data_IF_746646508157
#
_entry.id   IF_746646508157
#
_cell.length_a   1.000
_cell.length_b   1.000
_cell.length_c   1.000
_cell.angle_alpha   90.00
_cell.angle_beta   90.00
_cell.angle_gamma   90.00
#
_symmetry.space_group_name_H-M   'P 1'
#
loop_
_entity.id
_entity.type
_entity.pdbx_description
1 polymer ?
#
# COMPACT_ATOMS: atom_id res chain seq x y z
N UNK A 1 -8.78 -16.75 54.28
CA UNK A 1 -10.43 -16.46 53.74
C UNK A 1 -10.28 -15.10 53.25
N UNK A 2 -11.22 -15.34 51.90
CA UNK A 2 -11.33 -13.85 50.91
C UNK A 2 -10.22 -13.69 50.46
N UNK A 3 -10.01 -13.20 48.82
CA UNK A 3 -11.21 -12.96 47.98
C UNK A 3 -10.44 -13.15 46.36
N UNK A 4 -10.95 -13.85 45.66
CA UNK A 4 -11.19 -13.97 43.90
C UNK A 4 -10.16 -13.01 43.34
N UNK A 5 -9.33 -13.31 42.84
CA UNK A 5 -8.01 -12.93 42.00
C UNK A 5 -8.94 -13.14 40.72
N UNK A 6 -9.52 -11.85 40.65
CA UNK A 6 -9.95 -11.15 38.99
C UNK A 6 -10.35 -12.06 38.37
N UNK A 7 -11.96 -11.91 37.75
CA UNK A 7 -12.56 -12.49 36.56
C UNK A 7 -11.63 -12.14 35.25
N UNK A 8 -12.04 -13.29 34.35
CA UNK A 8 -11.84 -13.32 32.94
C UNK A 8 -11.76 -11.48 32.50
N UNK A 9 -11.22 -11.50 32.49
CA UNK A 9 -11.39 -10.12 31.52
C UNK A 9 -11.48 -10.66 29.98
N UNK A 10 -12.99 -10.64 29.70
CA UNK A 10 -12.83 -10.44 28.33
C UNK A 10 -11.40 -10.41 27.15
N UNK A 11 -11.94 -11.70 26.46
CA UNK A 11 -10.77 -11.08 25.60
C UNK A 11 -10.46 -10.31 24.36
N UNK A 12 -10.12 -9.14 25.39
CA UNK A 12 -9.62 -8.02 23.81
C UNK A 12 -9.59 -8.66 23.10
N UNK A 13 -10.60 -8.32 21.71
CA UNK A 13 -10.16 -8.96 20.51
C UNK A 13 -9.07 -8.28 19.57
N UNK A 14 -7.92 -8.51 20.41
CA UNK A 14 -6.78 -7.77 19.46
C UNK A 14 -7.40 -7.81 18.11
N UNK A 15 -6.98 -6.54 17.57
CA UNK A 15 -7.71 -6.65 16.64
C UNK A 15 -6.10 -6.73 15.48
N UNK A 16 -6.18 -8.26 15.16
CA UNK A 16 -5.12 -8.68 14.80
C UNK A 16 -5.43 -8.58 13.13
N UNK A 17 -4.79 -8.10 12.19
CA UNK A 17 -5.26 -8.10 10.57
C UNK A 17 -5.61 -9.74 10.46
N UNK A 18 -6.59 -10.25 10.47
CA UNK A 18 -7.07 -11.60 10.06
C UNK A 18 -6.50 -12.88 9.52
N UNK A 19 -5.85 -11.78 8.44
CA UNK A 19 -5.59 -12.14 6.96
C UNK A 19 -3.47 -12.20 7.42
N UNK A 20 -3.17 -11.51 8.39
CA UNK A 20 -1.53 -11.60 8.85
C UNK A 20 -0.87 -12.66 9.79
N UNK A 21 0.39 -13.28 9.13
CA UNK A 21 0.98 -14.46 9.86
C UNK A 21 2.21 -14.01 10.00
N UNK A 22 2.71 -14.51 11.02
CA UNK A 22 4.44 -14.19 11.16
C UNK A 22 4.93 -15.07 10.19
N UNK A 23 6.17 -14.41 9.71
CA UNK A 23 6.72 -14.71 8.57
C UNK A 23 8.23 -15.56 8.97
N UNK A 24 8.06 -16.65 8.79
CA UNK A 24 9.03 -17.91 9.24
C UNK A 24 10.50 -17.32 9.21
N UNK A 25 11.00 -16.80 8.29
CA UNK A 25 12.41 -15.96 8.54
C UNK A 25 13.20 -14.52 9.10
N UNK A 26 13.92 -14.49 9.51
CA UNK A 26 15.07 -13.06 9.75
C UNK A 26 14.81 -12.25 10.30
N UNK A 27 13.08 -11.45 9.85
CA UNK A 27 13.24 -10.39 10.09
C UNK A 27 11.55 -10.32 11.16
N UNK A 28 11.27 -9.06 11.81
CA UNK A 28 9.84 -8.99 12.27
C UNK A 28 8.81 -8.82 11.52
N UNK A 29 8.74 -9.35 10.16
CA UNK A 29 7.51 -8.99 9.29
C UNK A 29 6.66 -10.23 9.37
N UNK A 30 5.20 -9.51 8.71
CA UNK A 30 3.96 -10.24 8.65
C UNK A 30 3.97 -10.30 7.82
N UNK A 31 3.16 -11.76 6.88
CA UNK A 31 3.13 -12.07 5.62
C UNK A 31 1.19 -11.97 5.51
N UNK A 32 0.92 -11.15 4.75
CA UNK A 32 -0.48 -11.40 3.92
C UNK A 32 -0.58 -12.74 3.38
N UNK A 33 -1.83 -13.31 3.86
CA UNK A 33 -1.26 -14.43 3.25
C UNK A 33 -2.79 -14.75 2.48
N UNK A 34 -2.94 -14.89 0.58
CA UNK A 34 -4.00 -14.98 0.21
C UNK A 34 -4.54 -16.63 0.59
N UNK A 35 -6.67 -16.52 0.61
CA UNK A 35 -7.19 -17.69 1.32
C UNK A 35 -6.95 -18.66 0.75
N UNK A 36 -6.14 -18.89 -0.72
CA UNK A 36 -6.18 -20.18 -1.88
C UNK A 36 -5.15 -20.01 -2.09
N UNK A 37 -3.87 -19.90 -1.81
CA UNK A 37 -2.78 -19.86 -2.55
C UNK A 37 -1.84 -20.55 -1.95
N UNK A 38 -1.00 -21.49 -2.56
CA UNK A 38 0.27 -22.80 -2.08
C UNK A 38 1.36 -21.79 -1.08
N UNK A 39 1.64 -22.09 -0.24
CA UNK A 39 3.04 -22.33 1.04
C UNK A 39 3.91 -21.41 0.08
N UNK A 40 4.17 -21.26 -1.12
CA UNK A 40 5.36 -21.05 -1.99
C UNK A 40 5.00 -19.72 -2.50
N UNK A 41 3.87 -19.15 -2.84
CA UNK A 41 3.56 -17.87 -3.42
C UNK A 41 3.80 -16.36 -2.78
N UNK A 42 4.77 -15.36 -3.36
CA UNK A 42 5.30 -14.38 -2.80
C UNK A 42 3.92 -13.64 -1.68
N UNK A 43 3.69 -13.44 -0.95
CA UNK A 43 2.43 -13.20 0.27
C UNK A 43 3.91 -11.51 -0.08
N UNK A 44 2.66 -10.64 0.54
CA UNK A 44 3.06 -9.26 0.86
C UNK A 44 3.61 -9.33 2.43
N UNK A 45 4.59 -8.79 2.76
CA UNK A 45 5.56 -8.72 3.91
C UNK A 45 5.23 -7.01 4.74
N UNK A 46 4.60 -6.93 5.51
CA UNK A 46 4.16 -5.97 6.21
C UNK A 46 5.53 -5.90 7.46
N UNK A 47 6.22 -4.69 6.52
CA UNK A 47 7.19 -4.56 7.89
C UNK A 47 6.60 -3.20 8.98
N UNK A 48 6.74 -3.61 9.84
CA UNK A 48 6.91 -2.60 11.46
C UNK A 48 6.51 -1.29 10.88
N UNK A 49 5.79 -0.81 11.71
CA UNK A 49 5.82 1.02 11.58
C UNK A 49 6.48 1.78 11.64
N UNK A 50 7.90 1.49 12.43
CA UNK A 50 8.85 2.14 12.85
C UNK A 50 9.99 2.42 11.79
N UNK A 51 9.80 1.64 10.88
CA UNK A 51 10.39 1.65 9.70
C UNK A 51 10.05 2.61 7.87
N UNK A 52 8.85 2.95 8.59
CA UNK A 52 8.37 3.73 7.53
C UNK A 52 8.17 5.27 8.00
N UNK A 53 8.29 6.15 7.07
CA UNK A 53 7.79 7.83 7.47
C UNK A 53 6.17 7.27 8.05
N UNK A 54 5.73 7.10 8.35
CA UNK A 54 4.73 6.53 8.97
C UNK A 54 4.70 7.48 10.41
N UNK A 55 3.41 8.71 10.07
CA UNK A 55 3.21 8.99 11.33
C UNK A 55 2.93 8.17 12.66
N UNK A 56 4.30 8.41 13.56
CA UNK A 56 3.80 7.83 14.95
C UNK A 56 3.56 8.52 16.27
N UNK A 57 3.19 9.15 16.13
CA UNK A 57 2.10 10.05 16.96
C UNK A 57 0.83 9.06 17.37
N UNK A 58 0.79 9.32 18.96
CA UNK A 58 -0.14 8.16 19.91
C UNK A 58 -1.51 7.71 18.89
N UNK A 59 -2.24 8.99 18.57
CA UNK A 59 -3.15 9.02 18.02
C UNK A 59 -3.10 8.38 16.50
N UNK A 60 -2.17 8.28 15.78
CA UNK A 60 -1.77 7.60 14.54
C UNK A 60 -1.46 6.18 14.95
N UNK A 61 -0.74 5.92 15.64
CA UNK A 61 -0.12 4.28 16.33
C UNK A 61 -1.72 3.78 16.83
N UNK A 62 -2.23 4.51 17.52
CA UNK A 62 -3.96 3.53 18.06
C UNK A 62 -4.94 3.23 16.74
N UNK A 63 -4.75 4.68 16.61
CA UNK A 63 -6.12 3.97 15.02
C UNK A 63 -5.60 3.35 13.71
N UNK A 64 -3.98 3.59 13.47
CA UNK A 64 -3.74 2.80 12.38
C UNK A 64 -2.70 1.79 12.41
N UNK A 65 -2.08 1.66 13.71
CA UNK A 65 -1.68 0.02 13.83
C UNK A 65 -2.43 -0.75 14.91
N UNK A 66 -2.13 -2.02 14.63
CA UNK A 66 -2.15 -3.34 15.18
C UNK A 66 -0.54 -3.90 16.05
N UNK A 67 -1.23 -4.13 17.53
CA UNK A 67 -0.16 -5.04 18.48
C UNK A 67 0.14 -6.56 18.09
N UNK A 68 0.70 -7.26 17.58
CA UNK A 68 0.78 -7.96 17.11
C UNK A 68 0.74 -8.76 18.46
N UNK A 69 0.13 -10.31 18.61
CA UNK A 69 0.12 -10.94 20.23
C UNK A 69 1.74 -11.78 20.67
N UNK A 70 2.44 -12.15 19.19
CA UNK A 70 3.92 -12.43 19.46
C UNK A 70 5.03 -11.99 19.34
N UNK A 71 4.78 -10.38 19.06
CA UNK A 71 5.96 -9.52 19.33
C UNK A 71 5.85 -8.53 19.86
N UNK A 72 6.77 -7.49 20.61
CA UNK A 72 6.24 -6.43 21.00
C UNK A 72 6.04 -4.97 19.84
N UNK A 73 6.13 -5.19 18.88
CA UNK A 73 5.95 -4.43 17.80
C UNK A 73 4.50 -4.36 17.13
N UNK A 74 4.56 -2.90 16.67
CA UNK A 74 3.39 -2.56 15.89
C UNK A 74 3.32 -2.55 14.80
N UNK A 75 2.11 -2.76 14.02
CA UNK A 75 1.90 -3.30 12.36
C UNK A 75 0.92 -2.16 12.23
N UNK A 76 1.04 -1.77 10.86
CA UNK A 76 0.37 -1.04 9.81
C UNK A 76 -0.72 -1.36 9.86
N UNK A 77 -2.02 -0.96 9.65
CA UNK A 77 -2.97 -1.39 9.25
C UNK A 77 -3.06 -1.52 7.58
N UNK A 78 -3.82 -2.25 7.03
CA UNK A 78 -3.87 -2.27 4.64
C UNK A 78 -3.54 -0.84 4.27
N UNK A 79 -4.73 -0.37 5.01
CA UNK A 79 -4.22 0.98 4.40
C UNK A 79 -3.19 2.02 4.76
N UNK A 80 -2.98 1.79 6.00
CA UNK A 80 -1.86 2.89 6.62
C UNK A 80 -0.22 2.57 5.54
N UNK A 81 -0.04 1.49 5.57
CA UNK A 81 0.88 0.50 4.58
C UNK A 81 0.71 0.98 3.16
N UNK A 82 -0.08 0.83 2.70
CA UNK A 82 -0.62 1.44 1.12
C UNK A 82 -0.43 2.76 1.28
N UNK A 83 -1.01 3.33 2.00
CA UNK A 83 -0.51 5.04 2.40
C UNK A 83 0.85 4.96 2.24
N UNK A 84 1.62 4.93 2.58
CA UNK A 84 2.55 4.61 2.98
C UNK A 84 3.74 4.37 2.18
N UNK A 85 3.55 2.96 1.30
CA UNK A 85 4.46 2.48 0.16
C UNK A 85 4.13 3.81 -0.80
N UNK A 86 2.84 4.05 -0.96
CA UNK A 86 2.53 4.76 -2.13
C UNK A 86 3.41 6.40 -2.06
N UNK A 87 3.68 6.91 -0.73
CA UNK A 87 4.38 8.06 -0.24
C UNK A 87 5.42 8.31 -0.64
N UNK A 88 6.56 6.93 -0.75
CA UNK A 88 7.67 6.14 -0.51
C UNK A 88 8.25 5.92 -1.93
N UNK A 89 7.10 5.42 -3.10
CA UNK A 89 7.10 5.66 -3.92
C UNK A 89 7.08 6.52 -5.06
N UNK A 90 6.17 7.93 -4.65
CA UNK A 90 6.22 9.18 -5.58
C UNK A 90 7.19 10.13 -4.97
N UNK A 91 8.23 9.68 -3.60
CA UNK A 91 9.08 10.72 -3.48
C UNK A 91 10.39 9.77 -4.13
N UNK A 92 10.87 8.30 -4.42
CA UNK A 92 11.75 7.91 -4.87
C UNK A 92 11.35 8.58 -6.36
N UNK A 93 9.86 8.23 -7.20
CA UNK A 93 10.11 8.62 -8.25
C UNK A 93 10.21 9.99 -8.77
N UNK A 94 9.79 11.03 -8.14
CA UNK A 94 10.73 12.11 -8.22
C UNK A 94 11.30 12.79 -8.05
N UNK A 95 12.35 11.74 -6.64
CA UNK A 95 13.59 12.44 -6.15
C UNK A 95 15.13 12.04 -7.90
N UNK A 96 15.92 12.32 -8.19
CA UNK A 96 16.96 12.10 -8.73
C UNK A 96 17.93 11.81 -7.75
N UNK A 97 19.18 10.39 -8.73
CA UNK A 97 19.10 9.71 -7.40
C UNK A 97 19.01 8.77 -6.23
N UNK A 98 17.90 8.50 -6.16
CA UNK A 98 17.03 7.53 -5.68
C UNK A 98 17.51 5.97 -5.46
N UNK A 99 17.90 5.29 -5.20
CA UNK A 99 18.02 3.68 -5.21
C UNK A 99 17.33 2.81 -5.89
N UNK A 100 17.64 2.39 -7.20
CA UNK A 100 16.99 2.08 -7.84
C UNK A 100 16.49 0.58 -7.44
N UNK A 101 17.72 -0.56 -6.78
CA UNK A 101 17.15 -1.23 -5.90
C UNK A 101 15.84 -1.25 -5.16
N UNK A 102 16.20 -0.40 -3.90
CA UNK A 102 15.33 0.05 -3.21
C UNK A 102 13.88 0.12 -3.99
N UNK A 103 13.40 1.46 -4.91
CA UNK A 103 12.85 1.54 -5.84
C UNK A 103 12.00 0.72 -6.59
N UNK A 104 12.86 -0.53 -7.05
CA UNK A 104 12.01 -1.87 -7.35
C UNK A 104 11.53 -2.69 -6.36
N UNK A 105 12.19 -2.87 -5.06
CA UNK A 105 11.82 -3.34 -3.78
C UNK A 105 10.31 -3.03 -3.49
N UNK A 106 9.95 -1.19 -3.55
CA UNK A 106 8.99 -0.41 -3.55
C UNK A 106 7.81 -0.99 -4.35
N UNK A 107 8.03 -0.80 -5.64
CA UNK A 107 7.24 -1.18 -6.76
C UNK A 107 6.51 -2.28 -6.66
N UNK A 108 7.82 -3.74 -6.69
CA UNK A 108 6.88 -5.09 -6.50
C UNK A 108 5.82 -5.31 -4.95
N UNK A 109 6.40 -4.41 -4.30
CA UNK A 109 4.97 -4.32 -2.73
C UNK A 109 4.51 -4.01 -2.69
N UNK A 110 4.53 -2.82 -3.61
CA UNK A 110 2.94 -1.92 -3.98
C UNK A 110 1.95 -2.90 -5.22
N UNK A 111 2.65 -3.44 -6.30
CA UNK A 111 1.82 -4.14 -7.09
C UNK A 111 1.29 -5.79 -6.38
N UNK A 112 2.22 -5.99 -5.47
CA UNK A 112 1.50 -7.68 -4.39
C UNK A 112 0.33 -7.20 -3.41
N UNK A 113 0.72 -5.79 -2.67
CA UNK A 113 -0.45 -5.05 -2.14
C UNK A 113 -1.51 -4.44 -3.01
N UNK A 114 -1.48 -4.25 -3.80
CA UNK A 114 -2.50 -3.58 -4.56
C UNK A 114 -3.69 -4.95 -5.04
N UNK A 115 -2.83 -6.18 -5.74
CA UNK A 115 -3.40 -6.93 -6.29
C UNK A 115 -3.98 -7.81 -4.60
N UNK A 116 -3.96 -7.98 -3.96
CA UNK A 116 -4.01 -8.53 -3.02
C UNK A 116 -4.86 -7.68 -2.02
N UNK A 117 -5.43 -6.50 -2.44
CA UNK A 117 -6.77 -6.00 -2.02
C UNK A 117 -7.37 -6.03 -3.14
N UNK A 118 -6.81 -5.79 -4.12
CA UNK A 118 -8.30 -5.54 -5.40
C UNK A 118 -9.03 -7.19 -5.23
N UNK A 119 -8.89 -8.45 -4.93
CA UNK A 119 -9.16 -9.50 -4.84
C UNK A 119 -10.00 -9.61 -3.91
N UNK A 120 -8.91 -9.27 -2.54
CA UNK A 120 -9.50 -9.93 -1.33
C UNK A 120 -10.57 -8.85 -0.54
N UNK A 121 -10.12 -7.64 -0.79
CA UNK A 121 -10.71 -6.76 0.08
C UNK A 121 -11.07 -5.94 -0.85
N UNK A 122 -12.38 -5.73 -2.28
CA UNK A 122 -12.05 -4.42 -2.72
C UNK A 122 -12.65 -3.32 -2.15
N UNK A 123 -13.46 -3.55 -1.27
CA UNK A 123 -14.06 -2.12 -0.67
C UNK A 123 -13.12 -1.62 0.12
N UNK A 124 -12.09 -2.12 0.52
CA UNK A 124 -10.71 -1.66 0.97
C UNK A 124 -10.23 -0.10 0.21
N UNK A 125 -10.30 -0.47 -1.01
CA UNK A 125 -9.75 0.75 -2.04
C UNK A 125 -10.29 1.70 -2.20
N UNK A 126 -11.71 1.65 -1.96
CA UNK A 126 -12.51 2.57 -1.76
C UNK A 126 -12.48 3.43 -0.85
N UNK A 127 -11.82 3.29 0.39
CA UNK A 127 -11.71 4.54 1.62
C UNK A 127 -10.33 5.25 1.55
N UNK A 128 -9.52 5.11 0.25
CA UNK A 128 -8.18 6.07 -0.09
C UNK A 128 -8.77 6.91 -0.72
N UNK A 129 -7.89 8.24 -0.06
CA UNK A 129 -8.29 9.35 -0.21
C UNK A 129 -8.04 9.73 -1.95
N UNK A 130 -8.66 10.56 -2.55
CA UNK A 130 -8.72 10.80 -3.63
C UNK A 130 -7.70 10.95 -4.62
N UNK A 131 -6.57 11.55 -4.12
CA UNK A 131 -5.08 11.29 -5.15
C UNK A 131 -4.56 9.96 -4.62
N UNK A 132 -4.23 9.03 -3.92
CA UNK A 132 -4.17 8.07 -3.80
C UNK A 132 -5.23 6.79 -4.43
N UNK A 133 -6.04 7.49 -4.54
CA UNK A 133 -7.47 6.76 -5.71
C UNK A 133 -6.97 6.59 -7.05
N UNK A 134 -6.56 7.96 -7.37
CA UNK A 134 -5.84 8.56 -8.67
C UNK A 134 -4.78 7.41 -9.03
N UNK A 135 -3.94 7.63 -7.54
CA UNK A 135 -2.68 6.80 -8.02
C UNK A 135 -3.19 5.00 -8.11
N UNK A 136 -3.42 4.67 -7.81
CA UNK A 136 -4.11 2.76 -7.71
C UNK A 136 -4.70 3.07 -8.86
N UNK A 137 -5.56 3.23 -9.77
CA UNK A 137 -6.21 3.48 -10.71
C UNK A 137 -5.35 3.35 -12.07
N UNK A 138 -4.02 4.61 -12.10
CA UNK A 138 -3.42 4.59 -13.19
C UNK A 138 -1.95 3.91 -12.84
N UNK A 139 -1.60 4.12 -11.82
CA UNK A 139 0.20 3.45 -11.45
C UNK A 139 0.07 2.28 -11.61
N UNK A 140 -0.35 0.95 -11.56
CA UNK A 140 -0.69 -0.63 -11.73
C UNK A 140 -0.54 -0.66 -13.28
N UNK A 141 -0.96 0.27 -13.97
CA UNK A 141 -0.98 0.01 -15.48
C UNK A 141 0.53 -0.03 -16.47
N UNK A 142 0.94 -0.58 -17.30
CA UNK A 142 1.96 -0.72 -18.08
C UNK A 142 2.28 0.83 -18.51
N UNK A 143 2.79 1.86 -18.11
CA UNK A 143 3.12 3.13 -18.31
C UNK A 143 4.67 3.44 -18.56
N UNK A 144 4.63 4.78 -19.50
CA UNK A 144 6.39 5.14 -19.52
C UNK A 144 6.54 5.44 -18.10
N UNK A 145 7.86 5.56 -18.23
CA UNK A 145 8.83 6.61 -16.86
C UNK A 145 8.43 7.65 -16.67
N UNK A 146 8.30 8.38 -17.52
CA UNK A 146 8.00 9.88 -17.77
C UNK A 146 6.25 9.88 -16.95
N UNK A 147 5.18 9.01 -17.69
CA UNK A 147 3.79 9.08 -17.54
C UNK A 147 3.88 8.73 -15.88
N UNK A 148 4.66 8.03 -15.54
CA UNK A 148 4.38 7.62 -13.81
C UNK A 148 4.77 8.83 -13.13
N UNK A 149 5.77 9.13 -13.49
CA UNK A 149 6.31 10.73 -12.82
C UNK A 149 5.12 11.77 -13.21
N UNK A 150 4.79 11.93 -14.07
CA UNK A 150 3.61 12.35 -14.30
C UNK A 150 2.39 12.08 -13.12
N UNK A 151 1.78 11.10 -13.11
CA UNK A 151 1.29 10.15 -12.56
C UNK A 151 1.42 10.59 -10.63
N UNK A 152 2.61 10.60 -10.19
CA UNK A 152 3.25 10.76 -9.11
C UNK A 152 3.12 12.14 -8.89
N UNK A 153 3.23 13.13 -9.77
CA UNK A 153 2.96 15.09 -9.42
C UNK A 153 1.32 14.97 -9.38
N UNK A 154 0.50 14.49 -10.41
CA UNK A 154 -1.00 14.69 -10.53
C UNK A 154 -1.59 14.21 -9.01
N UNK A 155 -0.87 13.00 -8.56
CA UNK A 155 -1.22 12.51 -7.05
C UNK A 155 -1.08 13.41 -5.89
N UNK A 156 -0.04 14.24 -5.69
CA UNK A 156 0.48 15.41 -4.99
C UNK A 156 -0.42 16.32 -5.12
N UNK A 157 -0.74 17.05 -6.50
CA UNK A 157 -1.54 17.93 -6.62
C UNK A 157 -2.82 17.44 -6.33
N UNK A 158 -3.49 16.65 -6.64
CA UNK A 158 -5.37 16.41 -6.41
C UNK A 158 -4.72 16.39 -4.29
N UNK A 159 -3.69 15.89 -4.19
CA UNK A 159 -4.11 16.17 -2.40
C UNK A 159 -3.84 17.40 -1.87
N UNK A 160 -3.37 17.98 -2.90
CA UNK A 160 -3.05 19.60 -2.36
C UNK A 160 -4.80 20.62 -2.84
N UNK A 161 -5.24 19.86 -3.56
CA UNK A 161 -6.72 20.64 -3.97
C UNK A 161 -6.75 21.34 -5.27
N UNK A 162 -5.54 21.36 -5.69
CA UNK A 162 -4.82 22.32 -7.19
C UNK A 162 -4.97 21.46 -8.17
N UNK A 163 -5.97 20.14 -7.92
CA UNK A 163 -6.35 19.52 -9.39
C UNK A 163 -7.40 18.97 -9.13
N UNK A 164 -8.50 18.75 -10.45
CA UNK A 164 -9.72 17.79 -10.38
C UNK A 164 -9.44 16.71 -10.75
N UNK A 165 -9.86 15.72 -10.36
CA UNK A 165 -9.45 14.10 -10.63
C UNK A 165 -10.20 14.17 -11.84
N UNK A 166 -11.34 14.05 -12.19
CA UNK A 166 -12.12 13.78 -13.62
C UNK A 166 -11.50 14.38 -15.09
N UNK A 167 -11.24 15.60 -15.03
CA UNK A 167 -10.09 16.57 -16.06
C UNK A 167 -8.84 15.48 -16.13
N UNK A 168 -8.30 15.25 -14.97
CA UNK A 168 -6.87 14.69 -15.35
C UNK A 168 -6.78 13.35 -15.81
N UNK A 169 -8.17 12.24 -15.34
CA UNK A 169 -8.03 10.55 -15.68
C UNK A 169 -8.12 10.96 -17.40
N UNK A 170 -8.87 11.39 -17.60
CA UNK A 170 -9.54 11.69 -19.15
C UNK A 170 -8.21 11.75 -20.28
N UNK A 171 -7.61 12.67 -19.60
CA UNK A 171 -6.02 13.22 -20.26
C UNK A 171 -5.45 12.19 -20.45
N UNK A 172 -5.22 11.73 -19.10
CA UNK A 172 -3.90 10.53 -19.19
C UNK A 172 -4.38 9.52 -20.34
N UNK A 173 -5.86 9.57 -20.17
CA UNK A 173 -6.32 7.77 -20.67
C UNK A 173 -6.47 8.05 -22.28
N UNK A 174 -6.70 9.58 -22.77
CA UNK A 174 -6.62 9.73 -24.44
C UNK A 174 -5.21 9.64 -24.79
N UNK A 175 -4.28 9.91 -24.17
CA UNK A 175 -2.52 9.88 -24.41
C UNK A 175 -2.13 8.44 -24.29
N UNK A 176 -2.74 7.75 -23.57
CA UNK A 176 -2.73 6.02 -23.85
C UNK A 176 -3.01 5.72 -24.91
N UNK A 177 -4.01 6.04 -24.85
CA UNK A 177 -5.10 5.39 -26.12
C UNK A 177 -3.94 5.61 -27.44
N UNK A 178 -3.80 7.12 -27.68
CA UNK A 178 -2.78 7.57 -28.65
C UNK A 178 -1.60 6.92 -29.15
N UNK A 179 -1.20 6.82 -27.95
CA UNK A 179 0.03 5.95 -27.79
C UNK A 179 0.09 4.66 -28.67
N UNK A 180 -1.12 4.03 -27.79
CA UNK A 180 -1.32 2.23 -28.27
C UNK A 180 -1.60 2.50 -30.13
N UNK A 181 -2.33 3.03 -30.47
CA UNK A 181 -2.39 3.34 -31.96
C UNK A 181 -1.14 3.55 -32.62
N UNK A 182 -0.34 4.72 -32.24
CA UNK A 182 0.49 4.72 -32.90
C UNK A 182 1.56 3.45 -33.06
N UNK A 183 1.85 2.82 -31.91
CA UNK A 183 2.93 1.98 -32.05
C UNK A 183 2.27 0.65 -32.81
N UNK A 184 0.85 0.65 -33.01
CA UNK A 184 0.22 -0.34 -33.39
C UNK A 184 0.31 0.01 -35.63
N UNK A 185 0.23 1.05 -35.69
CA UNK A 185 0.77 1.71 -37.18
C UNK A 185 2.07 1.27 -37.74
N UNK A 186 3.01 1.21 -36.54
CA UNK A 186 4.27 1.30 -36.41
C UNK A 186 4.70 -0.20 -37.28
N UNK A 187 3.81 -1.00 -37.04
CA UNK A 187 4.42 -2.67 -36.46
C UNK A 187 3.40 -3.42 -37.97
N UNK A 188 2.87 -2.43 -38.52
CA UNK A 188 1.63 -3.29 -39.79
C UNK A 188 2.49 -2.28 -41.19
#
# INVERSE_FOLDING_TARGET
MLQQGLEQSQESAAYIDRDATVAPLGWPAYTLKRPFVCLLAPGVSLIPSSFWHMDLSEASLSQNTFLHPTTRCRFPSRLFYLDALINALVESTLRPGYNTRIHGYLDMQYHYLVDWLSSLSPGTLLKLPPGNKFFVDLYGTLLPPATRQRVCLNRQRIQLGLLILIKTLKKIEAERMDRMRRKATIHS
#
